data_IF_102749259033
#
_entry.id   IF_102749259033
#
_cell.length_a   1.000
_cell.length_b   1.000
_cell.length_c   1.000
_cell.angle_alpha   90.00
_cell.angle_beta   90.00
_cell.angle_gamma   90.00
#
_symmetry.space_group_name_H-M   'P 1'
#
loop_
_entity.id
_entity.type
_entity.pdbx_description
1 polymer ?
#
# COMPACT_ATOMS: atom_id res chain seq x y z
N UNK A 1 -17.41 -9.87 31.25
CA UNK A 1 -17.22 -9.37 29.64
C UNK A 1 -17.35 -8.15 29.00
N UNK A 2 -15.49 -8.27 28.32
CA UNK A 2 -14.86 -6.84 28.21
C UNK A 2 -14.75 -7.33 26.44
N UNK A 3 -15.14 -6.84 26.11
CA UNK A 3 -14.46 -6.61 24.56
C UNK A 3 -15.32 -6.09 23.21
N UNK A 4 -16.01 -5.00 23.90
CA UNK A 4 -16.84 -4.21 22.96
C UNK A 4 -16.29 -3.16 22.50
N UNK A 5 -15.42 -3.15 22.22
CA UNK A 5 -14.30 -1.62 22.16
C UNK A 5 -13.49 -3.07 21.04
N UNK A 6 -13.36 -3.02 19.39
CA UNK A 6 -12.75 -1.63 18.95
C UNK A 6 -13.28 -2.10 17.35
N UNK A 7 -14.54 -1.90 16.56
CA UNK A 7 -15.40 -2.05 15.09
C UNK A 7 -15.81 -0.67 14.99
N UNK A 8 -15.14 0.44 14.91
CA UNK A 8 -15.68 2.09 14.94
C UNK A 8 -14.71 3.19 14.22
N UNK A 9 -13.05 2.26 14.04
CA UNK A 9 -12.20 3.35 13.27
C UNK A 9 -11.57 2.30 12.68
N UNK A 10 -12.09 1.97 11.39
CA UNK A 10 -11.52 1.64 10.02
C UNK A 10 -11.14 2.87 9.50
N UNK A 11 -9.76 3.34 10.05
CA UNK A 11 -9.65 4.55 9.62
C UNK A 11 -9.56 3.87 7.85
N UNK A 12 -9.98 4.39 7.13
CA UNK A 12 -9.91 4.07 5.49
C UNK A 12 -8.56 4.67 5.21
N UNK A 13 -7.74 4.33 5.68
CA UNK A 13 -5.88 4.75 5.37
C UNK A 13 -6.00 4.54 3.46
N UNK A 14 -7.02 4.33 3.01
CA UNK A 14 -6.60 4.08 0.85
C UNK A 14 -7.46 5.27 0.92
N UNK A 15 -8.51 5.51 1.39
CA UNK A 15 -9.60 7.02 0.84
C UNK A 15 -8.31 8.06 1.36
N UNK A 16 -7.80 8.29 2.48
CA UNK A 16 -7.19 8.81 2.77
C UNK A 16 -6.10 9.39 2.53
N UNK A 17 -5.15 8.35 1.70
CA UNK A 17 -3.82 8.39 0.79
C UNK A 17 -3.98 8.69 -0.49
N UNK A 18 -5.50 7.80 -1.05
CA UNK A 18 -5.76 8.69 -2.17
C UNK A 18 -6.56 9.71 -2.85
N UNK A 19 -6.55 10.21 -1.68
CA UNK A 19 -6.77 12.00 -1.67
C UNK A 19 -5.48 12.85 -2.00
N UNK A 20 -4.68 12.27 -1.22
CA UNK A 20 -3.25 13.02 -1.28
C UNK A 20 -2.24 12.21 -2.94
N UNK A 21 -2.67 10.89 -3.73
CA UNK A 21 -2.35 10.61 -4.86
C UNK A 21 -2.56 11.32 -6.14
N UNK A 22 -4.47 11.42 -5.83
CA UNK A 22 -4.86 12.39 -7.27
C UNK A 22 -4.53 13.74 -6.88
N UNK A 23 -4.07 14.28 -5.67
CA UNK A 23 -3.48 15.95 -5.64
C UNK A 23 -1.53 15.94 -6.18
N UNK A 24 -1.18 14.43 -5.99
CA UNK A 24 0.30 14.26 -6.68
C UNK A 24 1.14 14.61 -5.26
N UNK A 25 0.20 14.37 -4.38
CA UNK A 25 1.48 14.68 -2.88
C UNK A 25 1.95 13.44 -2.08
N UNK A 26 2.92 12.75 -3.18
CA UNK A 26 3.11 11.23 -3.11
C UNK A 26 3.88 10.91 -1.31
N UNK A 27 4.09 12.12 -0.75
CA UNK A 27 5.19 12.11 0.19
C UNK A 27 3.54 11.76 1.50
N UNK A 28 2.49 12.67 1.39
CA UNK A 28 1.86 12.57 2.35
C UNK A 28 0.97 11.10 2.08
N UNK A 29 0.63 11.13 0.94
CA UNK A 29 0.49 9.43 1.08
C UNK A 29 0.89 8.26 1.11
N UNK A 30 2.53 8.91 1.23
CA UNK A 30 2.94 7.66 1.68
C UNK A 30 3.44 7.73 2.82
N UNK A 31 2.69 8.48 3.99
CA UNK A 31 3.07 8.77 5.75
C UNK A 31 1.87 8.14 5.94
N UNK A 32 0.65 8.45 5.17
CA UNK A 32 -0.46 7.73 5.45
C UNK A 32 -0.14 6.20 5.78
N UNK A 33 0.01 5.43 4.69
CA UNK A 33 0.52 4.08 4.24
C UNK A 33 1.31 3.65 5.74
N UNK A 34 2.77 4.35 5.98
CA UNK A 34 3.26 3.98 7.09
C UNK A 34 2.72 4.03 8.47
N UNK A 35 1.74 5.08 8.30
CA UNK A 35 0.91 4.64 9.79
C UNK A 35 -0.19 3.69 9.74
N UNK A 36 -0.38 3.43 8.58
CA UNK A 36 -1.21 2.10 8.16
C UNK A 36 -0.59 0.84 8.82
N UNK A 37 0.42 0.90 8.51
CA UNK A 37 1.55 -0.37 8.19
C UNK A 37 1.95 -0.61 9.69
N UNK A 38 1.82 0.38 10.77
CA UNK A 38 2.21 0.85 12.13
C UNK A 38 0.92 0.06 12.79
N UNK A 39 -0.33 0.15 12.23
CA UNK A 39 -1.25 -0.14 12.89
C UNK A 39 -2.17 -2.13 12.73
N UNK A 40 -1.54 -1.95 11.46
CA UNK A 40 -2.12 -3.47 10.26
C UNK A 40 -1.20 -4.11 9.34
N UNK A 41 0.12 -4.76 10.46
CA UNK A 41 1.17 -5.00 9.94
C UNK A 41 1.12 -6.40 9.01
N UNK A 42 -0.02 -6.76 8.91
CA UNK A 42 -0.53 -7.94 8.41
C UNK A 42 -1.19 -7.70 7.02
N UNK A 43 -1.44 -6.24 6.74
CA UNK A 43 -2.33 -5.85 5.90
C UNK A 43 -1.45 -5.54 4.37
N UNK A 44 -1.65 -6.01 3.26
CA UNK A 44 -0.36 -6.22 2.80
C UNK A 44 -0.90 -5.03 1.74
N UNK A 45 -1.96 -5.03 1.21
CA UNK A 45 -2.42 -3.84 0.46
C UNK A 45 -1.27 -2.50 1.06
N UNK A 46 -0.88 -2.16 2.47
CA UNK A 46 -0.30 -1.41 2.80
C UNK A 46 0.94 -0.92 2.16
N UNK A 47 1.55 -2.17 1.89
CA UNK A 47 3.11 -2.15 1.83
C UNK A 47 2.74 -1.79 0.10
N UNK A 48 1.59 -2.66 -0.71
CA UNK A 48 1.87 -2.23 -2.05
C UNK A 48 1.77 -1.00 -2.58
N UNK A 49 0.82 -0.22 -2.02
CA UNK A 49 0.91 1.62 -1.94
C UNK A 49 1.80 1.79 -1.31
N UNK A 50 2.46 1.89 -0.26
CA UNK A 50 3.20 2.88 0.38
C UNK A 50 4.71 2.61 -1.22
N UNK A 51 5.16 1.21 -1.38
CA UNK A 51 5.37 1.00 -2.58
C UNK A 51 5.54 1.77 -3.90
N UNK A 52 4.32 1.62 -4.03
CA UNK A 52 3.72 2.47 -4.92
C UNK A 52 4.07 4.39 -4.96
N UNK A 53 4.20 4.36 -4.10
CA UNK A 53 4.16 6.34 -3.96
C UNK A 53 5.29 6.11 -3.28
N UNK A 54 6.39 5.44 -3.24
CA UNK A 54 7.93 6.11 -3.06
C UNK A 54 8.10 5.84 -4.48
N UNK A 55 7.73 4.83 -5.46
CA UNK A 55 7.81 4.45 -6.99
C UNK A 55 7.83 5.89 -7.70
N UNK A 56 7.04 6.57 -7.38
CA UNK A 56 6.04 7.75 -7.93
C UNK A 56 6.53 8.99 -7.57
N UNK A 57 7.37 8.89 -6.23
CA UNK A 57 8.38 9.78 -5.79
C UNK A 57 9.92 9.58 -6.57
N UNK A 58 10.13 8.94 -7.38
CA UNK A 58 11.82 8.40 -7.95
C UNK A 58 12.19 7.31 -7.22
N UNK A 59 11.89 7.13 -6.07
CA UNK A 59 12.47 6.07 -4.79
C UNK A 59 12.45 4.40 -5.29
N UNK A 60 12.84 4.20 -6.37
CA UNK A 60 12.29 3.05 -7.26
C UNK A 60 13.04 1.94 -5.85
N UNK A 61 14.45 1.95 -5.88
CA UNK A 61 14.71 1.23 -4.72
C UNK A 61 14.18 0.70 -3.01
N UNK A 62 13.95 1.84 -2.53
CA UNK A 62 12.95 1.73 -1.56
C UNK A 62 11.17 1.21 -1.93
N UNK A 63 10.62 1.63 -3.18
CA UNK A 63 9.64 0.99 -3.46
C UNK A 63 9.86 -1.17 -3.43
N UNK A 64 10.81 -0.83 -4.30
CA UNK A 64 10.92 -2.73 -4.32
C UNK A 64 11.44 -3.93 -3.23
N UNK A 65 12.85 -2.81 -2.53
CA UNK A 65 12.37 -3.39 -0.89
C UNK A 65 11.05 -3.36 0.11
N UNK A 66 10.42 -2.26 -0.30
CA UNK A 66 9.09 -2.41 0.90
C UNK A 66 8.15 -3.90 0.01
N UNK A 67 8.22 -4.34 -1.31
CA UNK A 67 7.62 -5.05 -1.77
C UNK A 67 8.63 -6.39 -1.51
N UNK A 68 9.42 -6.71 -1.56
CA UNK A 68 10.55 -7.66 -1.33
C UNK A 68 10.52 -7.93 0.53
N UNK A 69 10.51 -7.39 1.29
CA UNK A 69 10.19 -7.77 2.67
C UNK A 69 8.85 -8.11 3.31
N UNK A 70 8.06 -7.82 1.93
CA UNK A 70 6.80 -8.93 2.76
C UNK A 70 6.74 -10.27 1.68
N UNK A 71 7.06 -10.30 0.42
CA UNK A 71 7.14 -11.46 -0.46
C UNK A 71 8.28 -12.21 0.42
N UNK A 72 9.25 -11.95 0.98
CA UNK A 72 10.14 -12.88 1.93
C UNK A 72 9.50 -13.72 2.87
N UNK A 73 8.15 -13.07 3.53
CA UNK A 73 7.37 -14.12 4.49
C UNK A 73 6.30 -15.02 4.11
N UNK A 74 6.15 -15.15 2.93
CA UNK A 74 5.51 -16.01 2.50
C UNK A 74 6.01 -17.40 1.65
N UNK A 75 5.18 -18.40 1.46
CA UNK A 75 5.28 -19.82 0.67
C UNK A 75 4.74 -19.35 -0.94
N UNK A 76 5.17 -20.53 -1.61
CA UNK A 76 5.09 -20.14 -3.30
C UNK A 76 3.81 -19.85 -3.51
N UNK A 77 2.69 -20.22 -2.75
CA UNK A 77 1.23 -20.05 -3.25
C UNK A 77 0.91 -18.84 -2.76
N UNK A 78 0.93 -18.44 -1.80
CA UNK A 78 1.45 -16.72 -1.12
C UNK A 78 1.60 -15.77 -2.00
N UNK A 79 3.01 -15.93 -2.27
CA UNK A 79 4.44 -15.12 -3.40
C UNK A 79 3.16 -15.08 -4.46
N UNK A 80 2.37 -16.16 -5.26
CA UNK A 80 2.18 -15.75 -6.15
C UNK A 80 0.67 -15.06 -6.53
N UNK A 81 -0.06 -15.14 -5.38
CA UNK A 81 -1.48 -14.38 -4.68
C UNK A 81 -0.54 -12.77 -4.81
N UNK A 82 0.13 -12.49 -3.68
CA UNK A 82 0.86 -11.38 -3.80
C UNK A 82 1.57 -10.45 -4.53
N UNK A 83 2.07 -11.41 -5.52
CA UNK A 83 2.80 -10.75 -7.02
C UNK A 83 1.45 -10.39 -8.11
N UNK A 84 0.35 -10.88 -8.12
CA UNK A 84 -0.38 -10.95 -9.01
C UNK A 84 -1.40 -9.50 -8.33
N UNK A 85 -1.34 -8.94 -6.85
CA UNK A 85 -2.32 -8.04 -5.82
C UNK A 85 -1.34 -6.62 -6.49
N UNK A 86 -0.18 -7.06 -6.33
CA UNK A 86 0.80 -6.16 -6.26
C UNK A 86 0.98 -5.47 -7.78
N UNK A 87 1.01 -6.73 -8.79
CA UNK A 87 0.56 -6.13 -10.40
C UNK A 87 -0.85 -5.61 -10.69
N UNK A 88 -1.60 -5.90 -10.40
CA UNK A 88 -2.88 -4.97 -10.62
C UNK A 88 -3.14 -4.13 -9.82
N UNK A 89 -2.66 -3.55 -8.95
CA UNK A 89 -2.02 -2.03 -8.42
C UNK A 89 -1.46 -1.47 -9.33
N UNK A 90 -0.52 -2.06 -9.47
CA UNK A 90 0.82 -0.62 -10.45
C UNK A 90 -0.20 -0.92 -11.90
N UNK A 91 -0.47 -1.82 -12.20
CA UNK A 91 -1.49 -1.71 -13.78
C UNK A 91 -2.24 -0.92 -13.30
N UNK A 92 -3.59 -0.36 -12.23
CA UNK A 92 -4.17 0.34 -12.03
C UNK A 92 -3.71 1.74 -12.29
N UNK A 93 -2.68 1.89 -11.72
CA UNK A 93 -1.78 2.89 -11.60
C UNK A 93 -1.07 3.83 -12.96
N UNK A 94 -0.86 2.81 -13.75
CA UNK A 94 -0.04 3.14 -15.02
C UNK A 94 -1.42 3.38 -15.74
N UNK A 95 -2.71 2.71 -16.00
CA UNK A 95 -3.94 3.05 -16.70
C UNK A 95 -4.12 4.40 -16.13
N UNK A 96 -4.28 4.83 -15.11
CA UNK A 96 -4.86 6.09 -14.38
C UNK A 96 -3.87 7.17 -14.89
N UNK A 97 -2.50 6.95 -15.11
CA UNK A 97 -1.76 7.96 -15.70
C UNK A 97 -1.94 8.24 -17.31
N UNK A 98 -2.15 7.04 -17.85
CA UNK A 98 -1.91 6.94 -19.78
C UNK A 98 -3.54 7.76 -20.28
N UNK A 99 -4.48 7.95 -18.78
CA UNK A 99 -5.59 8.38 -19.33
C UNK A 99 -5.76 9.80 -19.14
N UNK A 100 -5.11 10.51 -18.01
CA UNK A 100 -4.87 11.89 -17.95
C UNK A 100 -4.08 12.74 -19.00
#
# INVERSE_FOLDING_TARGET
>A
MVSAYISTNSADWQEQATQYLLQGDYSKAADIYKQAIAVEPEVKSHYWHLGLMLLLQGRETEAQMTWLSVMMEGESEEIEQWTTELVEVLQQEAERQASN
#
